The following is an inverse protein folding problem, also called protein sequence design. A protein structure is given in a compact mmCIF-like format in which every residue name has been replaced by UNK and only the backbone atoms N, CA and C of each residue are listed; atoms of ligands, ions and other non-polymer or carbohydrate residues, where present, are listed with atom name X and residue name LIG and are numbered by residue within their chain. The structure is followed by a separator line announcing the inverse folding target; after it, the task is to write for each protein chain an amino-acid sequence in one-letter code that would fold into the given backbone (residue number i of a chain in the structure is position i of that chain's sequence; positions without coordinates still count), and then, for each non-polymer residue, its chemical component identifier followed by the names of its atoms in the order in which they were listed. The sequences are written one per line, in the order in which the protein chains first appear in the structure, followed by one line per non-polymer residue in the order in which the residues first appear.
data_IF_615593372803
#
_entry.id   IF_615593372803
#
_cell.length_a   1.000
_cell.length_b   1.000
_cell.length_c   1.000
_cell.angle_alpha   90.00
_cell.angle_beta   90.00
_cell.angle_gamma   90.00
#
_symmetry.space_group_name_H-M   'P 1'
#
loop_
_entity.id
_entity.type
_entity.pdbx_description
1 polymer ?
#
# COMPACT_ATOMS: atom_id res chain seq x y z
N UNK A 1 -4.36 24.48 -7.74
CA UNK A 1 -4.47 23.70 -8.17
C UNK A 1 -2.49 22.75 -7.56
N UNK A 2 -3.02 21.75 -6.53
CA UNK A 2 -1.31 21.34 -5.91
C UNK A 2 -1.55 19.33 -7.06
N UNK A 3 -0.81 18.44 -6.97
CA UNK A 3 -0.21 17.45 -7.98
C UNK A 3 0.44 16.62 -6.72
N UNK A 4 -0.52 15.67 -5.70
CA UNK A 4 -0.08 14.86 -4.82
C UNK A 4 0.15 13.62 -5.37
N UNK A 5 1.13 12.80 -5.41
CA UNK A 5 1.59 11.53 -5.56
C UNK A 5 1.23 10.30 -4.07
N UNK A 6 0.18 9.77 -4.13
CA UNK A 6 -0.25 9.08 -3.09
C UNK A 6 0.66 7.36 -3.43
N UNK A 7 1.02 6.74 -2.48
CA UNK A 7 2.02 5.56 -2.05
C UNK A 7 1.31 4.76 -0.98
N UNK A 8 1.58 3.82 -1.35
CA UNK A 8 0.98 2.78 -0.53
C UNK A 8 1.52 1.52 -0.54
N UNK A 9 2.22 0.94 0.37
CA UNK A 9 3.00 -0.06 0.31
C UNK A 9 2.74 -1.32 1.86
N UNK A 10 2.95 -2.62 1.92
CA UNK A 10 2.10 -3.55 2.52
C UNK A 10 3.64 -4.21 3.26
N UNK A 11 4.57 -3.99 2.82
CA UNK A 11 5.79 -4.50 3.34
C UNK A 11 6.82 -4.12 2.49
N UNK A 12 7.70 -2.92 3.21
CA UNK A 12 9.52 -3.27 3.01
C UNK A 12 9.62 -1.98 1.72
N UNK A 13 10.81 -0.66 1.74
CA UNK A 13 11.36 0.02 1.41
C UNK A 13 11.37 -0.18 -0.41
N UNK A 14 11.78 -0.71 -0.71
CA UNK A 14 12.04 -1.27 -2.00
C UNK A 14 10.79 -0.54 -3.21
N UNK A 15 9.27 -0.99 -2.91
CA UNK A 15 8.19 -0.83 -3.39
C UNK A 15 7.71 0.70 -3.41
N UNK A 16 8.20 1.66 -2.54
CA UNK A 16 7.68 2.97 -2.20
C UNK A 16 8.43 3.89 -2.95
N UNK A 17 9.78 3.33 -3.22
CA UNK A 17 10.32 4.20 -3.96
C UNK A 17 10.37 4.11 -5.79
N UNK A 18 10.51 2.51 -5.99
CA UNK A 18 9.90 2.34 -7.07
C UNK A 18 8.28 3.19 -7.42
N UNK A 19 7.53 3.42 -6.64
CA UNK A 19 5.97 4.49 -6.97
C UNK A 19 6.35 5.37 -6.79
N UNK A 20 7.39 5.91 -5.84
CA UNK A 20 7.35 7.48 -5.86
C UNK A 20 8.14 7.71 -7.28
N UNK A 21 9.29 7.38 -7.86
CA UNK A 21 9.86 7.46 -8.82
C UNK A 21 8.95 7.02 -10.38
N UNK A 22 8.21 6.43 -10.71
CA UNK A 22 7.48 6.36 -11.40
C UNK A 22 6.61 7.29 -11.41
N UNK A 23 5.99 7.34 -10.76
CA UNK A 23 4.85 9.16 -10.43
C UNK A 23 5.65 10.46 -10.31
N UNK A 24 6.62 10.21 -10.13
CA UNK A 24 7.58 11.83 -10.51
C UNK A 24 8.67 11.66 -11.62
N UNK A 25 8.16 10.45 -12.39
CA UNK A 25 8.82 10.91 -14.15
C UNK A 25 7.80 11.08 -14.53
N UNK A 26 6.00 11.34 -13.85
CA UNK A 26 5.76 12.08 -15.13
C UNK A 26 4.94 13.41 -14.35
N UNK A 27 5.45 13.56 -13.24
CA UNK A 27 4.49 14.23 -12.07
C UNK A 27 5.87 14.68 -11.23
N UNK A 28 7.00 15.40 -11.96
CA UNK A 28 8.71 15.71 -11.12
C UNK A 28 8.19 16.42 -10.00
N UNK A 29 6.90 17.47 -9.63
CA UNK A 29 6.86 18.69 -8.49
C UNK A 29 5.90 17.72 -7.87
N UNK A 30 5.29 16.72 -7.82
CA UNK A 30 4.30 16.42 -7.40
C UNK A 30 4.68 15.81 -6.11
N UNK A 31 3.61 16.34 -4.81
CA UNK A 31 4.18 16.04 -3.24
C UNK A 31 3.37 14.50 -2.64
N UNK A 32 4.53 13.78 -2.56
CA UNK A 32 4.43 12.24 -2.01
C UNK A 32 3.37 12.28 -0.64
N UNK A 33 2.75 11.70 -0.30
CA UNK A 33 1.83 11.12 0.61
C UNK A 33 1.95 9.63 0.52
N UNK A 34 2.41 8.58 1.87
CA UNK A 34 2.66 7.45 1.90
C UNK A 34 2.39 6.99 3.16
N UNK A 35 1.20 5.79 2.95
CA UNK A 35 0.89 5.02 3.53
C UNK A 35 1.70 3.50 3.40
N UNK A 36 1.90 3.29 5.12
CA UNK A 36 2.50 1.98 5.58
C UNK A 36 1.58 0.93 5.76
N UNK A 37 0.83 0.07 5.37
CA UNK A 37 -0.24 -1.15 5.78
C UNK A 37 0.20 -1.92 5.75
N UNK A 38 0.48 -2.65 6.68
CA UNK A 38 0.53 -4.12 7.23
C UNK A 38 -0.29 -4.66 7.31
N UNK A 39 -0.23 -5.65 6.10
CA UNK A 39 -1.48 -7.33 6.35
C UNK A 39 -2.77 -6.72 6.60
N UNK A 40 -3.42 -6.76 8.00
CA UNK A 40 -4.92 -6.61 8.36
C UNK A 40 -5.09 -5.56 8.28
N UNK A 41 -4.33 -4.19 8.80
CA UNK A 41 -4.17 -3.00 9.16
C UNK A 41 -5.10 -2.06 7.52
N UNK A 42 -6.12 -1.48 7.64
CA UNK A 42 -6.94 -0.25 7.02
C UNK A 42 -6.31 0.86 6.88
N UNK A 43 -5.91 0.77 8.28
CA UNK A 43 -5.99 2.34 8.55
C UNK A 43 -4.82 2.97 8.07
N UNK A 44 -5.37 4.12 7.10
CA UNK A 44 -4.27 4.97 5.88
C UNK A 44 -4.05 6.38 6.71
N UNK A 45 -3.66 6.46 7.58
CA UNK A 45 -3.49 7.85 8.51
C UNK A 45 -2.84 9.08 7.00
N UNK A 46 -1.76 8.76 6.26
CA UNK A 46 -1.86 9.46 5.10
C UNK A 46 -2.83 9.57 4.13
N UNK A 47 -3.30 8.84 3.73
CA UNK A 47 -4.98 9.25 3.09
C UNK A 47 -6.15 9.77 3.50
N UNK A 48 -6.24 9.25 4.90
CA UNK A 48 -6.99 10.59 5.58
C UNK A 48 -7.20 12.03 6.09
N UNK A 49 -5.48 12.13 5.82
CA UNK A 49 -5.24 13.86 5.65
C UNK A 49 -5.50 14.12 4.60
N UNK A 50 -4.85 13.34 3.28
CA UNK A 50 -5.05 13.99 2.14
C UNK A 50 -6.35 14.68 1.62
N UNK A 51 -7.22 13.30 2.12
CA UNK A 51 -8.62 13.05 1.70
C UNK A 51 -8.99 14.14 2.29
N UNK A 52 -8.76 14.75 3.50
CA UNK A 52 -9.45 15.75 4.17
C UNK A 52 -9.05 17.06 3.44
N UNK A 53 -7.77 17.45 2.95
CA UNK A 53 -6.95 18.81 2.15
C UNK A 53 -7.12 19.12 0.54
N UNK A 54 -7.65 17.61 0.05
CA UNK A 54 -7.85 18.02 -1.32
C UNK A 54 -9.06 19.01 -1.26
N UNK A 55 -8.34 19.91 -2.39
CA UNK A 55 -9.51 21.18 -2.66
C UNK A 55 -10.19 21.11 -4.36
N UNK A 56 -11.22 21.12 -5.23
CA UNK A 56 -11.43 21.31 -6.20
C UNK A 56 -9.99 21.62 -7.01
N UNK A 57 -10.15 21.05 -8.25
CA UNK A 57 -8.86 20.50 -9.17
C UNK A 57 -7.74 20.51 -8.58
N UNK A 58 -7.71 20.13 -7.49
CA UNK A 58 -6.34 19.03 -6.87
C UNK A 58 -6.25 17.87 -7.91
N UNK A 59 -4.77 17.34 -7.62
CA UNK A 59 -4.79 15.93 -8.94
C UNK A 59 -4.07 15.38 -7.83
N UNK A 60 -4.35 13.42 -7.67
CA UNK A 60 -3.98 12.73 -7.19
C UNK A 60 -3.65 11.68 -8.18
N UNK A 61 -2.22 11.49 -7.86
CA UNK A 61 -2.07 10.44 -8.62
C UNK A 61 -1.13 8.94 -8.26
N UNK A 62 -1.83 7.99 -8.85
CA UNK A 62 -1.55 6.83 -8.31
C UNK A 62 -1.16 5.78 -9.37
N UNK A 63 0.08 5.15 -8.91
CA UNK A 63 0.87 4.04 -9.79
C UNK A 63 -0.05 2.71 -11.07
N UNK A 64 -1.39 2.48 -9.69
CA UNK A 64 -1.90 1.85 -10.13
C UNK A 64 -2.90 1.52 -8.95
N UNK A 65 -4.41 1.07 -9.79
CA UNK A 65 -5.78 1.26 -8.60
C UNK A 65 -5.70 0.58 -7.52
N UNK A 66 -5.12 -0.48 -7.48
CA UNK A 66 -4.90 -1.37 -6.19
C UNK A 66 -4.07 -0.28 -4.81
N UNK A 67 -3.21 0.94 -5.11
CA UNK A 67 -3.15 1.75 -4.46
C UNK A 67 -4.12 2.64 -4.22
N UNK A 68 -5.18 2.86 -4.37
CA UNK A 68 -6.02 3.78 -4.06
C UNK A 68 -7.36 2.47 -3.73
N UNK A 69 -7.78 1.65 -3.55
CA UNK A 69 -8.70 0.66 -3.00
C UNK A 69 -8.37 -0.68 -3.53
N UNK A 70 -8.30 -1.69 -2.29
CA UNK A 70 -8.75 -3.21 -2.97
C UNK A 70 -10.38 -3.63 -2.75
N UNK A 71 -10.83 -2.86 -2.73
CA UNK A 71 -12.33 -3.14 -2.43
C UNK A 71 -12.76 -2.48 -3.77
N UNK A 72 -13.30 -3.48 -4.42
CA UNK A 72 -14.09 -2.97 -5.75
C UNK A 72 -15.41 -1.70 -5.47
N UNK A 73 -16.13 -2.02 -4.79
CA UNK A 73 -17.11 -1.39 -4.40
C UNK A 73 -17.18 0.17 -4.06
N UNK A 74 -16.00 0.01 -2.95
CA UNK A 74 -15.58 1.18 -1.79
C UNK A 74 -14.89 1.60 -2.90
N UNK A 75 -14.05 1.55 -3.86
CA UNK A 75 -12.90 2.23 -4.26
C UNK A 75 -13.63 2.77 -5.18
N UNK A 76 -14.77 2.51 -6.31
CA UNK A 76 -15.88 3.28 -7.27
C UNK A 76 -16.57 4.29 -6.24
N UNK A 77 -17.28 3.88 -5.54
CA UNK A 77 -17.50 5.06 -4.51
C UNK A 77 -17.05 6.25 -4.38
N UNK A 78 -16.14 5.81 -3.77
CA UNK A 78 -14.50 6.74 -3.32
C UNK A 78 -14.54 7.66 -4.49
N UNK A 79 -14.10 7.09 -5.73
CA UNK A 79 -13.74 7.66 -6.88
C UNK A 79 -14.78 8.99 -7.46
N UNK A 80 -16.37 8.00 -7.23
CA UNK A 80 -17.40 8.82 -7.91
C UNK A 80 -17.23 10.29 -6.85
N UNK A 81 -16.83 10.19 -5.78
CA UNK A 81 -17.21 11.05 -4.75
C UNK A 81 -16.30 12.37 -4.84
N UNK A 82 -15.34 11.95 -5.38
CA UNK A 82 -13.64 12.51 -5.69
C UNK A 82 -14.36 13.38 -7.08
N UNK A 83 -14.47 12.35 -7.91
CA UNK A 83 -14.86 13.42 -9.14
C UNK A 83 -16.30 14.61 -9.06
N UNK A 84 -16.95 14.23 -8.13
CA UNK A 84 -18.03 15.30 -7.76
C UNK A 84 -17.89 16.22 -7.27
N UNK A 85 -16.41 16.02 -6.03
CA UNK A 85 -15.87 17.46 -5.92
C UNK A 85 -15.25 17.96 -6.43
N UNK A 86 -14.87 17.55 -7.61
CA UNK A 86 -13.77 18.31 -8.00
C UNK A 86 -12.34 17.65 -8.95
N UNK A 87 -12.09 17.00 -8.07
CA UNK A 87 -10.65 16.47 -7.96
C UNK A 87 -10.65 15.78 -9.34
N UNK A 88 -8.72 15.27 -9.88
CA UNK A 88 -8.33 14.81 -11.08
C UNK A 88 -8.05 13.92 -10.08
N UNK A 89 -8.43 12.35 -10.67
CA UNK A 89 -7.42 11.04 -10.14
C UNK A 89 -6.90 10.74 -11.63
N UNK A 90 -5.74 9.99 -11.59
CA UNK A 90 -4.99 9.69 -12.59
C UNK A 90 -4.36 8.55 -11.86
N UNK A 91 -4.47 7.20 -13.21
CA UNK A 91 -3.67 6.12 -12.56
C UNK A 91 -2.73 6.22 -13.70
N UNK A 92 -1.36 5.46 -13.56
CA UNK A 92 -0.53 5.36 -14.63
C UNK A 92 -0.17 4.46 -15.39
N UNK A 93 -0.67 2.84 -14.73
CA UNK A 93 -1.15 1.73 -15.16
C UNK A 93 -2.49 1.53 -16.09
N UNK A 94 -3.32 2.23 -15.55
CA UNK A 94 -4.58 2.16 -15.99
C UNK A 94 -5.60 3.77 -16.52
N UNK A 95 -4.75 4.37 -17.58
CA UNK A 95 -4.88 5.89 -17.83
C UNK A 95 -6.68 5.93 -18.34
N UNK A 96 -7.08 5.11 -18.56
CA UNK A 96 -8.53 5.04 -19.14
C UNK A 96 -9.86 5.25 -18.09
N UNK A 97 -9.45 4.83 -16.95
CA UNK A 97 -10.18 5.21 -15.76
C UNK A 97 -10.11 6.76 -15.52
N UNK A 98 -8.74 7.36 -15.54
CA UNK A 98 -8.44 9.40 -15.45
C UNK A 98 -9.61 9.64 -15.65
N UNK A 99 -10.04 10.36 -14.34
CA UNK A 99 -11.22 11.28 -14.48
C UNK A 99 -11.33 11.87 -15.69
N UNK A 100 -10.24 12.73 -16.29
CA UNK A 100 -10.51 13.33 -17.55
C UNK A 100 -10.77 12.57 -18.32
N UNK A 101 -10.89 11.35 -18.60
CA UNK A 101 -11.18 10.17 -19.76
C UNK A 101 -12.85 10.40 -19.34
N UNK A 102 -13.17 10.43 -18.55
CA UNK A 102 -14.47 10.23 -17.58
C UNK A 102 -15.05 11.24 -18.15
N UNK A 103 -14.28 12.64 -17.93
CA UNK A 103 -15.18 14.35 -18.16
C UNK A 103 -15.36 13.81 -19.90
N UNK A 104 -14.16 13.46 -21.00
CA UNK A 104 -14.29 13.70 -22.09
C UNK A 104 -15.50 12.79 -23.08
N UNK A 105 -15.26 11.70 -21.67
CA UNK A 105 -17.15 10.85 -22.35
C UNK A 105 -18.39 11.23 -21.90
N UNK A 106 -18.13 12.46 -20.68
CA UNK A 106 -19.44 12.98 -20.24
C UNK A 106 -19.14 14.19 -21.67
N UNK A 107 -18.81 14.77 -21.79
CA UNK A 107 -18.75 15.72 -22.88
C UNK A 107 -18.86 15.88 -24.55
N UNK A 108 -18.67 14.40 -24.84
CA UNK A 108 -18.86 13.69 -25.83
C UNK A 108 -20.63 13.47 -25.89
N UNK A 109 -21.40 13.67 -25.22
CA UNK A 109 -22.81 14.42 -25.06
C UNK A 109 -23.11 14.75 -26.51
N UNK A 110 -24.42 14.11 -26.94
CA UNK A 110 -24.88 14.54 -28.28
C UNK A 110 -25.92 15.53 -27.86
N UNK A 111 -25.61 16.71 -28.50
CA UNK A 111 -26.75 18.08 -27.78
C UNK A 111 -28.11 17.53 -28.38
N UNK A 112 -29.38 18.26 -27.86
CA UNK A 112 -30.37 18.52 -28.37
C UNK A 112 -30.75 19.12 -29.91
N UNK A 113 -31.67 18.40 -30.48
CA UNK A 113 -31.51 19.33 -32.09
C UNK A 113 -33.01 19.90 -31.97
N UNK A 114 -33.95 19.82 -31.12
CA UNK A 114 -34.89 20.24 -30.74
C UNK A 114 -36.32 19.71 -31.45
N UNK A 115 -35.97 18.06 -31.83
CA UNK A 115 -37.08 17.61 -32.02
C UNK A 115 -37.32 16.37 -31.20
N UNK A 116 -38.79 16.00 -30.71
CA UNK A 116 -38.72 15.67 -29.58
C UNK A 116 -38.57 14.28 -29.55
N UNK A 117 -39.22 13.35 -30.69
CA UNK A 117 -38.62 12.19 -31.20
C UNK A 117 -37.05 11.59 -30.94
N UNK A 118 -36.20 12.71 -32.03
CA UNK A 118 -35.14 12.78 -31.94
C UNK A 118 -33.76 12.82 -30.89
N UNK A 119 -34.60 14.12 -29.91
CA UNK A 119 -34.14 14.12 -28.63
C UNK A 119 -33.99 13.23 -27.13
N UNK A 120 -35.50 12.33 -27.27
CA UNK A 120 -35.67 10.84 -27.11
C UNK A 120 -34.46 10.07 -26.77
N UNK A 121 -33.87 9.92 -28.73
CA UNK A 121 -33.37 8.93 -28.73
C UNK A 121 -31.61 9.75 -28.47
N UNK A 122 -31.61 10.98 -27.95
CA UNK A 122 -29.93 11.58 -27.88
C UNK A 122 -29.82 11.38 -26.13
N UNK A 123 -31.08 11.07 -25.73
CA UNK A 123 -31.00 11.54 -24.32
C UNK A 123 -31.06 10.18 -23.58
N UNK A 124 -31.37 9.00 -24.09
CA UNK A 124 -31.30 7.80 -23.70
C UNK A 124 -29.80 7.10 -24.25
N UNK A 125 -29.04 7.94 -25.28
CA UNK A 125 -27.83 7.14 -25.79
C UNK A 125 -26.94 7.77 -24.78
N UNK A 126 -27.34 8.95 -24.53
CA UNK A 126 -26.11 10.12 -23.77
C UNK A 126 -26.32 8.86 -22.51
N UNK A 127 -27.15 8.83 -21.96
CA UNK A 127 -27.44 7.85 -20.70
C UNK A 127 -26.63 6.32 -20.66
N UNK A 128 -26.92 6.00 -21.68
CA UNK A 128 -26.49 4.63 -22.26
C UNK A 128 -24.39 5.02 -22.22
N UNK A 129 -23.93 5.83 -22.66
CA UNK A 129 -22.88 6.06 -22.34
C UNK A 129 -22.23 6.38 -21.20
N UNK A 130 -23.03 7.11 -20.67
CA UNK A 130 -22.93 7.14 -19.00
C UNK A 130 -22.15 6.09 -18.32
N UNK A 131 -23.05 5.20 -18.11
CA UNK A 131 -23.83 3.55 -17.69
C UNK A 131 -22.33 3.19 -18.37
N UNK A 132 -21.67 3.07 -19.45
CA UNK A 132 -20.85 2.23 -19.88
C UNK A 132 -19.35 2.64 -19.15
N UNK A 133 -19.51 3.99 -19.45
CA UNK A 133 -18.01 4.58 -18.90
C UNK A 133 -17.95 4.31 -17.03
N UNK A 134 -19.12 4.31 -16.40
CA UNK A 134 -19.18 4.50 -14.81
C UNK A 134 -19.20 2.27 -14.85
N UNK A 135 -19.40 1.90 -15.97
CA UNK A 135 -19.03 0.22 -15.86
C UNK A 135 -17.49 0.32 -16.24
N UNK A 136 -17.02 0.76 -17.02
CA UNK A 136 -15.54 0.35 -17.29
C UNK A 136 -14.41 1.02 -15.87
N UNK A 137 -14.93 2.05 -15.07
CA UNK A 137 -14.01 2.25 -14.02
C UNK A 137 -14.51 0.98 -12.88
N UNK A 138 -15.49 0.61 -13.28
CA UNK A 138 -16.07 -0.57 -11.82
C UNK A 138 -15.38 -1.74 -12.18
N UNK A 139 -15.25 -2.34 -13.88
CA UNK A 139 -14.49 -3.11 -14.01
C UNK A 139 -12.57 -3.30 -13.97
N UNK A 140 -11.88 -2.23 -13.73
CA UNK A 140 -10.79 -1.82 -13.92
C UNK A 140 -10.60 -2.16 -12.25
N UNK A 141 -11.83 -1.61 -11.16
CA UNK A 141 -11.34 -2.00 -9.95
C UNK A 141 -11.75 -3.20 -9.28
N UNK A 142 -12.86 -4.20 -9.94
CA UNK A 142 -12.24 -5.28 -10.04
C UNK A 142 -11.86 -6.20 -10.46
N UNK A 143 -11.00 -5.81 -11.51
CA UNK A 143 -9.87 -6.69 -12.12
C UNK A 143 -8.61 -6.33 -10.82
N UNK A 144 -8.57 -5.32 -10.72
CA UNK A 144 -7.26 -5.41 -9.60
C UNK A 144 -7.76 -6.00 -8.01
N UNK A 145 -9.18 -5.67 -7.81
CA UNK A 145 -9.06 -6.72 -6.68
C UNK A 145 -8.78 -8.44 -7.19
N UNK A 146 -9.80 -9.26 -8.33
CA UNK A 146 -9.24 -10.28 -8.63
C UNK A 146 -7.39 -10.45 -8.62
N UNK A 147 -7.18 -10.08 -9.32
CA UNK A 147 -5.48 -10.14 -9.14
C UNK A 147 -5.06 -10.12 -7.83
N UNK A 148 -5.02 -9.10 -6.78
CA UNK A 148 -4.92 -9.49 -5.66
C UNK A 148 -5.12 -11.00 -5.11
N UNK A 149 -6.60 -11.66 -5.38
CA UNK A 149 -6.94 -12.89 -4.98
C UNK A 149 -5.82 -13.66 -5.67
N UNK A 150 -6.14 -13.74 -6.78
CA UNK A 150 -5.32 -14.63 -7.39
C UNK A 150 -3.82 -14.97 -7.01
N UNK A 151 -2.94 -13.98 -7.20
CA UNK A 151 -1.94 -13.95 -6.53
C UNK A 151 -1.81 -14.91 -5.09
N UNK A 152 -2.93 -14.49 -4.34
CA UNK A 152 -2.51 -14.67 -2.75
C UNK A 152 -3.12 -16.45 -2.88
N UNK A 153 -3.98 -16.89 -3.74
CA UNK A 153 -4.21 -18.24 -4.28
C UNK A 153 -3.42 -19.51 -5.06
N UNK A 154 -2.40 -18.10 -6.18
CA UNK A 154 -1.05 -18.70 -6.68
C UNK A 154 0.58 -18.98 -5.28
N UNK A 155 0.23 -18.33 -4.24
CA UNK A 155 1.35 -18.66 -3.33
C UNK A 155 0.46 -18.78 -2.76
N UNK A 156 -0.50 -19.28 -2.05
CA UNK A 156 -1.06 -20.67 -1.47
C UNK A 156 -0.29 -21.91 -1.90
N UNK A 157 -1.00 -22.33 -3.51
CA UNK A 157 -0.76 -23.24 -4.13
C UNK A 157 0.33 -23.48 -4.28
N UNK A 158 1.79 -22.66 -4.17
CA UNK A 158 3.26 -22.38 -4.34
C UNK A 158 3.78 -23.43 -2.66
N UNK A 159 3.61 -22.62 -1.93
CA UNK A 159 3.13 -23.20 -0.55
C UNK A 159 3.67 -24.74 -0.14
N UNK A 160 1.90 -25.03 -0.38
CA UNK A 160 1.89 -26.75 -0.72
C UNK A 160 2.19 -27.44 -1.56
N UNK A 161 2.57 -27.16 -2.80
CA UNK A 161 3.57 -27.72 -3.44
C UNK A 161 5.03 -28.36 -3.31
N UNK A 162 5.18 -26.85 -2.52
CA UNK A 162 7.00 -26.50 -1.98
C UNK A 162 6.82 -27.57 -0.25
N UNK A 163 6.00 -27.53 0.29
CA UNK A 163 5.47 -28.77 1.27
C UNK A 163 5.19 -30.38 0.92
N UNK A 164 4.50 -30.56 -0.48
CA UNK A 164 4.54 -31.76 -0.78
C UNK A 164 6.07 -32.31 -1.22
N UNK A 165 6.47 -31.21 -1.86
CA UNK A 165 8.06 -31.68 -2.66
C UNK A 165 9.40 -31.87 -1.33
N UNK A 166 8.75 -31.62 -0.35
CA UNK A 166 9.41 -32.32 1.21
C UNK A 166 10.14 -30.60 1.48
N UNK A 167 10.27 -29.09 1.05
CA UNK A 167 10.88 -28.20 1.37
C UNK A 167 10.55 -28.12 2.47
N UNK A 168 11.63 -27.28 3.39
CA UNK A 168 11.09 -26.56 4.64
C UNK A 168 10.54 -25.29 4.48
N UNK A 169 9.59 -25.01 4.96
CA UNK A 169 8.51 -23.93 5.14
C UNK A 169 8.58 -23.58 6.19
N UNK A 170 9.08 -21.96 6.42
CA UNK A 170 8.89 -21.49 7.78
C UNK A 170 10.37 -22.05 8.57
N UNK A 171 10.16 -21.54 9.53
CA UNK A 171 11.30 -21.46 10.89
C UNK A 171 11.37 -22.90 11.08
N UNK A 172 12.51 -23.61 10.92
CA UNK A 172 12.62 -24.87 11.34
C UNK A 172 12.26 -24.93 12.82
N UNK A 173 11.04 -26.01 13.84
CA UNK A 173 11.43 -26.06 15.15
C UNK A 173 12.26 -26.11 15.72
N UNK A 174 12.52 -25.21 16.95
CA UNK A 174 13.56 -24.88 17.53
C UNK A 174 14.71 -24.49 17.15
N UNK A 175 15.25 -24.39 16.05
CA UNK A 175 16.05 -22.96 15.23
C UNK A 175 15.64 -21.52 15.79
N UNK A 176 17.08 -21.17 16.69
CA UNK A 176 16.79 -20.13 17.23
C UNK A 176 17.63 -18.99 16.21
N UNK A 177 17.08 -18.08 15.97
CA UNK A 177 17.14 -17.02 15.06
C UNK A 177 17.86 -16.50 15.52
N UNK A 178 18.53 -16.21 14.89
CA UNK A 178 20.19 -15.19 14.79
C UNK A 178 19.71 -13.65 14.30
N UNK A 179 19.13 -12.70 14.91
CA UNK A 179 19.21 -11.45 13.99
C UNK A 179 20.56 -10.57 14.35
N UNK A 180 20.51 -9.41 13.17
CA UNK A 180 21.57 -8.79 13.10
C UNK A 180 21.43 -7.50 14.79
N UNK A 181 19.98 -7.71 14.79
CA UNK A 181 19.90 -7.03 16.55
C UNK A 181 20.22 -7.49 17.61
N UNK A 182 20.06 -8.77 17.47
CA UNK A 182 20.19 -10.00 18.67
C UNK A 182 22.37 -10.20 18.69
N UNK A 183 22.93 -9.94 17.69
CA UNK A 183 23.93 -9.88 17.11
C UNK A 183 24.67 -8.67 18.18
N UNK A 184 24.25 -7.66 17.84
CA UNK A 184 24.68 -6.01 18.23
C UNK A 184 24.23 -5.91 19.75
N UNK A 185 23.17 -6.54 20.39
CA UNK A 185 22.97 -6.39 21.70
C UNK A 185 24.16 -7.59 22.42
N UNK A 186 23.96 -8.54 21.88
CA UNK A 186 24.74 -9.47 22.40
C UNK A 186 26.25 -8.98 22.92
N UNK A 187 27.43 -8.26 21.76
CA UNK A 187 28.62 -7.56 21.65
C UNK A 187 28.51 -6.43 22.83
N UNK A 188 27.28 -5.77 23.06
CA UNK A 188 27.15 -5.03 23.87
C UNK A 188 27.31 -5.15 25.27
N UNK A 189 26.23 -6.40 25.67
CA UNK A 189 26.23 -6.96 26.36
C UNK A 189 27.61 -7.31 27.27
N UNK A 190 28.24 -8.72 26.35
CA UNK A 190 29.75 -8.85 26.52
C UNK A 190 30.43 -7.57 26.88
N UNK A 191 30.53 -6.34 26.50
CA UNK A 191 31.51 -5.63 26.61
C UNK A 191 31.28 -4.71 27.79
N UNK A 192 30.18 -4.28 28.22
CA UNK A 192 29.53 -3.10 28.82
C UNK A 192 29.18 -4.17 30.55
N UNK A 193 28.23 -5.46 30.07
CA UNK A 193 28.07 -6.02 31.74
C UNK A 193 29.23 -6.05 32.70
N UNK A 194 29.13 -5.65 33.85
CA UNK A 194 29.80 -6.18 35.13
C UNK A 194 29.80 -7.79 35.12
N UNK A 195 28.85 -8.37 34.82
CA UNK A 195 29.30 -10.05 35.00
C UNK A 195 30.41 -10.61 33.65
N UNK A 196 30.87 -9.68 32.56
CA UNK A 196 31.46 -9.80 31.65
C UNK A 196 32.99 -9.09 31.88
N UNK A 197 33.30 -8.76 32.74
CA UNK A 197 34.56 -7.81 33.36
C UNK A 197 34.24 -5.76 32.27
N UNK A 198 32.76 -5.90 31.86
CA UNK A 198 32.04 -4.22 31.85
C UNK A 198 32.04 -3.48 33.31
N UNK A 199 31.92 -2.15 32.71
CA UNK A 199 31.36 -1.02 33.60
C UNK A 199 30.21 -0.89 34.34
N UNK A 200 29.15 -1.17 33.18
CA UNK A 200 27.56 -0.86 33.72
C UNK A 200 26.69 -2.22 34.47
N UNK A 201 26.10 -1.48 35.06
CA UNK A 201 24.70 -2.56 36.00
C UNK A 201 23.93 -3.16 34.89
N UNK A 202 23.42 -4.54 34.68
CA UNK A 202 22.22 -4.57 34.21
C UNK A 202 21.49 -3.55 33.82
N UNK A 203 20.94 -3.01 34.71
CA UNK A 203 19.56 -1.99 34.35
C UNK A 203 20.21 -1.11 33.26
N UNK A 204 21.52 -0.38 33.21
CA UNK A 204 22.09 0.50 32.46
C UNK A 204 22.06 -0.44 31.22
N UNK A 205 22.88 -1.87 30.93
CA UNK A 205 22.61 -2.39 29.97
C UNK A 205 21.21 -2.80 28.72
N UNK A 206 20.38 -2.89 29.72
CA UNK A 206 19.16 -2.54 29.50
C UNK A 206 18.69 -2.11 28.88
N UNK A 207 18.63 -0.66 29.06
CA UNK A 207 18.61 1.14 28.90
C UNK A 207 19.09 0.94 27.34
N UNK A 208 21.16 0.20 27.37
CA UNK A 208 20.98 1.18 26.45
C UNK A 208 21.45 0.40 25.11
N UNK A 209 20.53 -1.18 25.39
CA UNK A 209 20.20 -1.85 24.51
C UNK A 209 18.70 -2.25 23.80
N UNK A 210 17.67 -1.13 24.58
CA UNK A 210 16.64 -1.32 24.60
C UNK A 210 15.96 -2.54 24.67
N UNK A 211 17.22 -3.23 25.65
CA UNK A 211 16.02 -4.98 25.60
C UNK A 211 15.46 -5.20 26.88
N UNK A 212 13.89 -5.54 26.34
CA UNK A 212 13.26 -6.34 27.52
C UNK A 212 13.52 -6.98 28.68
N UNK A 213 13.63 -6.86 29.87
CA UNK A 213 14.35 -8.09 30.92
C UNK A 213 14.62 -9.46 30.81
N UNK A 214 13.14 -9.68 30.46
CA UNK A 214 13.25 -11.54 29.87
C UNK A 214 14.38 -11.75 28.66
N UNK A 215 14.45 -11.18 27.50
CA UNK A 215 15.14 -11.14 26.38
C UNK A 215 16.91 -11.07 26.79
N UNK A 216 17.13 -9.98 27.68
CA UNK A 216 18.29 -9.94 28.29
C UNK A 216 18.75 -10.66 28.59
N UNK A 217 18.18 -11.12 30.00
CA UNK A 217 18.74 -12.49 31.11
C UNK A 217 18.97 -13.44 29.95
N UNK A 218 17.92 -13.66 29.27
CA UNK A 218 18.52 -14.89 28.39
C UNK A 218 19.56 -15.02 27.28
N UNK A 219 19.80 -13.89 27.03
CA UNK A 219 21.22 -13.35 25.74
C UNK A 219 22.29 -13.63 27.06
N UNK A 220 22.22 -13.03 28.46
CA UNK A 220 22.97 -12.86 29.33
C UNK A 220 23.35 -15.09 29.95
N UNK A 221 22.50 -15.24 29.77
CA UNK A 221 22.59 -16.93 30.01
C UNK A 221 23.38 -17.70 28.77
N UNK A 222 23.05 -17.18 27.29
CA UNK A 222 23.74 -17.88 26.67
C UNK A 222 24.77 -17.60 26.34
N UNK A 223 25.28 -16.00 26.65
CA UNK A 223 26.41 -16.30 26.78
C UNK A 223 27.61 -16.69 27.59
N UNK A 224 26.87 -16.53 29.10
CA UNK A 224 27.71 -17.27 29.77
C UNK A 224 28.14 -18.61 29.73
N UNK A 225 27.04 -19.34 28.86
CA UNK A 225 27.15 -20.66 28.03
C UNK A 225 27.94 -21.24 27.20
N UNK A 226 28.24 -19.80 26.69
CA UNK A 226 29.44 -20.39 25.14
C UNK A 226 31.12 -19.92 25.76
N UNK A 227 30.57 -19.40 27.11
CA UNK A 227 32.41 -18.82 27.23
C UNK A 227 33.10 -19.84 28.55
N UNK A 228 32.24 -20.94 28.93
CA UNK A 228 32.53 -22.23 29.46
C UNK A 228 32.93 -23.18 28.98
#
# INVERSE_FOLDING_TARGET
MKIYGYVRVSTVKQSIKRQEDDIKKVYPDAIIVTDECTGKNLDRPGWTKLYKALKPSDTVVFDEVSRFSRDAEEGFQVYEELYNKGINLIFLKEPMINTENYRTSIRQQIDAVGDEIADTYIEATNKVLMILAKKQIKIAFERSQGEIVFHGQRTKEGINQARLNGKQIGQVKGAKLTTKKSIKAKEIIMKRSKDFRGDLSDAEVMTLTGLARGTYYKYKRELKNNNT
#
